data_IF_331032211726
#
_entry.id   IF_331032211726
#
_cell.length_a   1.000
_cell.length_b   1.000
_cell.length_c   1.000
_cell.angle_alpha   90.00
_cell.angle_beta   90.00
_cell.angle_gamma   90.00
#
_symmetry.space_group_name_H-M   'P 1'
#
loop_
_entity.id
_entity.type
_entity.pdbx_description
1 polymer ?
#
# COMPACT_ATOMS: atom_id res chain seq x y z
N UNK A 1 -18.22 4.91 3.34
CA UNK A 1 -17.75 3.91 2.94
C UNK A 1 -18.27 2.37 4.02
N UNK A 2 -19.21 1.38 3.42
CA UNK A 2 -19.76 0.67 4.43
C UNK A 2 -19.43 0.04 5.15
N UNK A 3 -18.03 -0.96 4.60
CA UNK A 3 -17.33 -1.36 4.76
C UNK A 3 -15.80 -1.86 3.90
N UNK A 4 -14.94 -1.75 4.61
CA UNK A 4 -13.85 -2.26 3.61
C UNK A 4 -13.19 -3.55 4.03
N UNK A 5 -12.13 -3.87 3.04
CA UNK A 5 -11.67 -5.64 3.07
C UNK A 5 -10.44 -5.43 2.81
N UNK A 6 -9.27 -5.63 3.58
CA UNK A 6 -7.64 -5.81 3.37
C UNK A 6 -7.55 -7.39 3.24
N UNK A 7 -7.17 -7.56 1.63
CA UNK A 7 -6.98 -8.70 0.97
C UNK A 7 -7.66 -9.40 1.61
N UNK A 8 -8.99 -10.12 0.92
CA UNK A 8 -9.85 -10.60 1.58
C UNK A 8 -9.50 -12.21 0.73
N UNK A 9 -10.34 -13.35 1.16
CA UNK A 9 -9.66 -14.72 0.32
C UNK A 9 -10.23 -14.66 -0.93
N UNK A 10 -10.07 -15.81 -2.17
CA UNK A 10 -10.73 -15.61 -3.31
C UNK A 10 -12.00 -15.98 -3.54
N UNK A 11 -12.20 -16.44 -2.78
CA UNK A 11 -14.05 -16.68 -2.95
C UNK A 11 -15.01 -14.92 -2.32
N UNK A 12 -14.12 -14.59 -1.21
CA UNK A 12 -14.62 -13.25 -0.66
C UNK A 12 -14.58 -12.20 -1.61
N UNK A 13 -13.00 -12.13 -2.13
CA UNK A 13 -13.31 -11.52 -3.47
C UNK A 13 -13.87 -11.06 -4.68
N UNK A 14 -14.02 -12.57 -5.43
CA UNK A 14 -15.36 -12.61 -6.39
C UNK A 14 -16.52 -12.19 -5.84
N UNK A 15 -17.00 -12.62 -4.72
CA UNK A 15 -18.64 -12.14 -4.30
C UNK A 15 -18.50 -10.46 -4.09
N UNK A 16 -17.37 -10.01 -3.45
CA UNK A 16 -17.28 -8.38 -3.33
C UNK A 16 -17.56 -7.94 -5.05
N UNK A 17 -16.26 -8.31 -5.54
CA UNK A 17 -16.66 -7.91 -7.44
C UNK A 17 -18.05 -7.69 -7.69
N UNK A 18 -18.80 -9.05 -7.63
CA UNK A 18 -19.79 -9.50 -8.70
C UNK A 18 -21.03 -8.41 -7.72
N UNK A 19 -20.98 -7.88 -6.27
CA UNK A 19 -21.30 -7.00 -5.86
C UNK A 19 -21.45 -5.40 -6.09
N UNK A 20 -20.46 -5.50 -7.27
CA UNK A 20 -20.01 -3.96 -7.58
C UNK A 20 -18.89 -2.75 -6.37
N UNK A 21 -18.36 -3.53 -5.64
CA UNK A 21 -17.32 -3.02 -4.61
C UNK A 21 -16.22 -2.88 -5.52
N UNK A 22 -15.71 -1.62 -5.30
CA UNK A 22 -14.27 -0.91 -5.79
C UNK A 22 -13.41 -1.77 -5.29
N UNK A 23 -12.22 -1.82 -5.82
CA UNK A 23 -10.74 -1.49 -6.11
C UNK A 23 -10.16 -0.95 -5.11
N UNK A 24 -9.53 -0.58 -4.25
CA UNK A 24 -8.72 0.22 -3.18
C UNK A 24 -7.44 0.63 -4.18
N UNK A 25 -6.72 1.96 -4.61
CA UNK A 25 -5.76 1.93 -5.60
C UNK A 25 -4.91 2.46 -4.40
N UNK A 26 -4.89 2.46 -3.01
CA UNK A 26 -4.14 2.89 -1.98
C UNK A 26 -3.52 4.74 -2.03
N UNK A 27 -4.29 5.29 -3.18
CA UNK A 27 -4.37 6.58 -2.98
C UNK A 27 -5.46 7.66 -2.25
N UNK A 28 -4.87 8.43 -1.25
CA UNK A 28 -5.25 8.72 -0.26
C UNK A 28 -5.41 10.12 0.11
N UNK A 29 -6.43 11.25 0.42
CA UNK A 29 -6.28 12.41 0.35
C UNK A 29 -7.09 12.77 1.65
N UNK A 30 -6.30 12.95 2.76
CA UNK A 30 -7.09 13.31 4.29
C UNK A 30 -5.90 14.20 4.99
N UNK A 31 -5.98 15.35 6.24
CA UNK A 31 -5.31 16.30 6.50
C UNK A 31 -4.14 15.56 7.16
N UNK A 32 -3.07 15.67 7.10
CA UNK A 32 -2.01 15.15 8.54
C UNK A 32 -3.03 14.99 9.94
N UNK A 33 -3.50 15.69 10.51
CA UNK A 33 -4.24 15.98 11.66
C UNK A 33 -5.29 14.75 11.82
N UNK A 34 -5.86 14.59 10.65
CA UNK A 34 -6.96 13.33 10.76
C UNK A 34 -5.88 11.50 10.72
N UNK A 35 -5.01 11.39 9.85
CA UNK A 35 -3.85 10.47 9.75
C UNK A 35 -3.53 10.75 11.13
N UNK A 36 -3.13 11.41 11.99
CA UNK A 36 -2.62 11.69 13.37
C UNK A 36 -3.66 10.62 14.43
N UNK A 37 -4.75 11.51 14.47
CA UNK A 37 -5.62 11.17 15.16
C UNK A 37 -6.00 9.51 15.19
N UNK A 38 -6.16 8.78 13.89
CA UNK A 38 -6.37 7.53 13.25
C UNK A 38 -5.03 6.65 13.73
N UNK A 39 -3.88 7.21 13.61
CA UNK A 39 -2.92 6.08 13.96
C UNK A 39 -2.70 6.54 15.34
N UNK A 40 -3.28 7.31 16.15
CA UNK A 40 -3.52 7.38 18.12
C UNK A 40 -4.38 6.82 18.36
N UNK A 41 -5.48 6.52 17.72
CA UNK A 41 -6.76 5.92 18.07
C UNK A 41 -6.22 3.88 17.78
N UNK A 42 -6.18 3.41 16.41
CA UNK A 42 -6.07 2.54 15.93
C UNK A 42 -4.74 1.81 16.08
N UNK A 43 -3.41 2.33 17.03
CA UNK A 43 -1.90 2.01 16.57
C UNK A 43 -1.32 3.21 17.56
N UNK A 44 -1.81 3.12 19.00
CA UNK A 44 -1.47 3.83 20.09
C UNK A 44 -0.18 3.23 20.15
N UNK A 45 0.66 2.49 20.62
CA UNK A 45 1.90 1.77 20.43
C UNK A 45 2.78 2.87 19.64
N UNK A 46 2.43 2.70 18.30
CA UNK A 46 3.11 3.72 17.18
C UNK A 46 3.09 4.82 17.34
N UNK A 47 2.24 5.65 17.84
CA UNK A 47 1.69 7.10 17.58
C UNK A 47 2.61 7.17 18.87
N UNK A 48 3.19 6.32 20.27
CA UNK A 48 3.48 7.07 21.18
C UNK A 48 5.13 6.47 20.97
N UNK A 49 5.67 6.09 19.80
CA UNK A 49 6.95 5.89 19.46
C UNK A 49 7.36 7.33 18.66
N UNK A 50 6.15 7.45 17.58
CA UNK A 50 6.57 8.99 16.91
C UNK A 50 6.33 10.30 17.90
N UNK A 51 5.00 10.13 19.28
CA UNK A 51 5.58 11.42 20.18
C UNK A 51 7.47 11.48 19.97
N UNK A 52 7.52 10.45 20.75
CA UNK A 52 9.29 10.16 21.34
C UNK A 52 10.07 10.95 20.48
N UNK A 53 10.19 10.44 19.18
CA UNK A 53 10.80 10.68 18.35
C UNK A 53 10.72 12.35 17.88
N UNK A 54 9.77 12.91 18.01
CA UNK A 54 9.12 14.12 18.08
C UNK A 54 9.59 14.85 19.34
N UNK A 55 9.64 14.74 20.07
CA UNK A 55 10.56 14.69 21.73
C UNK A 55 11.90 14.87 21.60
N UNK A 56 12.43 14.26 20.87
CA UNK A 56 13.65 14.52 20.09
C UNK A 56 14.55 14.85 19.21
N UNK A 57 13.50 15.61 18.20
CA UNK A 57 14.06 16.21 16.96
C UNK A 57 14.43 17.18 16.99
N UNK A 58 14.86 18.27 17.93
CA UNK A 58 15.73 19.13 17.75
C UNK A 58 16.52 19.00 18.68
N UNK A 59 17.09 18.44 19.35
CA UNK A 59 17.63 17.38 20.54
C UNK A 59 19.00 17.09 19.85
N UNK A 60 19.80 16.74 20.87
CA UNK A 60 21.08 16.56 20.20
C UNK A 60 21.50 14.48 20.03
N UNK A 61 20.17 14.16 20.71
CA UNK A 61 19.72 12.70 20.52
C UNK A 61 18.97 12.07 19.70
N UNK A 62 18.61 12.70 18.17
CA UNK A 62 17.74 12.86 17.71
C UNK A 62 17.92 11.32 16.85
N UNK A 63 19.15 11.47 16.66
CA UNK A 63 19.03 10.12 15.75
C UNK A 63 19.24 8.96 16.42
N UNK A 64 20.11 8.78 17.87
CA UNK A 64 19.81 8.15 18.63
C UNK A 64 18.51 7.60 19.07
N UNK A 65 17.71 8.41 19.07
CA UNK A 65 15.78 7.89 19.52
C UNK A 65 15.52 7.61 18.31
N UNK A 66 15.52 8.43 17.14
CA UNK A 66 15.30 7.72 15.53
C UNK A 66 15.48 6.36 15.63
N UNK A 67 16.49 6.05 15.65
CA UNK A 67 17.08 4.95 14.91
C UNK A 67 16.50 3.21 16.16
N UNK A 68 16.52 4.31 17.47
CA UNK A 68 16.05 2.52 18.71
C UNK A 68 14.70 2.36 18.46
N UNK A 69 13.71 3.89 18.22
CA UNK A 69 12.37 3.67 18.25
C UNK A 69 11.83 3.25 16.97
N UNK A 70 12.67 3.08 15.46
CA UNK A 70 12.57 2.07 13.93
C UNK A 70 13.13 0.84 14.52
N UNK A 71 13.98 0.65 15.31
CA UNK A 71 13.98 -0.58 15.27
C UNK A 71 13.35 -1.61 16.21
N UNK A 72 12.56 -0.77 17.71
CA UNK A 72 11.94 -1.40 18.34
C UNK A 72 9.97 -1.37 17.55
N UNK A 73 9.86 -0.48 16.46
CA UNK A 73 8.96 -0.69 15.76
C UNK A 73 8.36 -2.09 14.90
N UNK A 74 7.55 -2.48 15.60
CA UNK A 74 6.20 -3.42 15.34
C UNK A 74 5.87 -3.02 14.09
N UNK A 75 5.84 -3.84 12.84
CA UNK A 75 4.82 -3.63 11.84
C UNK A 75 3.94 -4.03 11.62
N UNK A 76 2.99 -2.56 10.99
CA UNK A 76 1.64 -2.31 11.14
C UNK A 76 1.36 -2.25 9.75
N UNK A 77 -0.21 -3.26 9.48
CA UNK A 77 -0.67 -3.04 8.13
C UNK A 77 -1.81 -1.68 8.32
N UNK A 78 -1.18 -0.63 7.56
CA UNK A 78 -2.25 0.74 7.68
C UNK A 78 -3.42 0.61 7.06
N UNK A 79 -4.05 -0.42 5.99
CA UNK A 79 -5.05 -0.95 5.44
C UNK A 79 -6.43 -2.18 6.92
N UNK A 80 -5.66 -2.85 6.95
CA UNK A 80 -6.23 -3.98 8.23
C UNK A 80 -6.54 -2.72 9.28
N UNK A 81 -5.48 -2.44 9.78
CA UNK A 81 -5.27 -2.08 11.36
C UNK A 81 -6.22 -0.48 11.36
N UNK A 82 -6.00 0.31 10.30
CA UNK A 82 -6.77 1.52 10.48
C UNK A 82 -8.10 1.66 9.45
N UNK A 83 -7.72 1.46 8.36
CA UNK A 83 -8.74 1.24 7.03
C UNK A 83 -10.10 0.91 7.61
N UNK A 84 -9.93 -0.33 7.58
CA UNK A 84 -11.09 -1.31 7.96
C UNK A 84 -11.90 -1.31 9.11
N UNK A 85 -11.29 -0.67 10.18
CA UNK A 85 -11.70 -0.50 11.44
C UNK A 85 -12.36 0.85 11.25
N UNK A 86 -11.85 1.62 10.79
CA UNK A 86 -12.76 3.47 10.43
C UNK A 86 -13.05 3.45 9.27
N UNK A 87 -13.46 2.66 8.76
CA UNK A 87 -14.70 2.54 7.47
C UNK A 87 -15.84 3.76 7.34
N UNK A 88 -16.16 3.65 8.44
CA UNK A 88 -17.22 5.06 8.79
C UNK A 88 -16.32 6.21 8.42
N UNK A 89 -14.91 6.49 8.66
CA UNK A 89 -14.57 8.15 7.88
C UNK A 89 -14.10 7.77 6.77
N UNK A 90 -13.85 6.70 5.90
CA UNK A 90 -14.18 6.90 4.38
C UNK A 90 -15.01 7.17 3.49
N UNK A 91 -14.41 8.17 2.87
CA UNK A 91 -15.53 8.81 1.25
C UNK A 91 -14.55 7.84 0.38
N UNK A 92 -15.18 7.81 -0.71
CA UNK A 92 -14.44 6.75 -2.03
C UNK A 92 -14.85 8.05 -3.31
N UNK A 93 -14.23 7.57 -4.26
CA UNK A 93 -14.52 8.61 -5.56
C UNK A 93 -13.89 7.47 -6.08
N UNK A 94 -14.81 6.59 -7.20
CA UNK A 94 -14.58 6.20 -8.30
C UNK A 94 -13.72 6.38 -9.80
N UNK A 95 -12.90 6.05 -9.83
CA UNK A 95 -12.03 6.23 -11.02
C UNK A 95 -12.45 5.98 -12.11
N UNK A 96 -13.02 6.01 -12.99
CA UNK A 96 -13.17 5.54 -14.27
C UNK A 96 -11.74 6.12 -15.55
N UNK A 97 -12.07 5.39 -16.42
CA UNK A 97 -11.23 5.83 -17.69
C UNK A 97 -9.53 5.81 -17.67
N UNK A 98 -8.93 5.03 -16.46
CA UNK A 98 -7.62 5.15 -16.73
C UNK A 98 -7.12 3.34 -16.27
N UNK A 99 -5.78 3.26 -17.03
CA UNK A 99 -5.30 2.21 -16.64
C UNK A 99 -4.68 2.66 -15.19
N UNK A 100 -4.93 1.00 -14.50
CA UNK A 100 -4.31 0.96 -12.76
C UNK A 100 -4.01 -0.10 -12.65
N UNK A 101 -2.70 -0.11 -12.29
CA UNK A 101 -1.68 -1.69 -12.16
C UNK A 101 -0.88 -1.12 -10.59
N UNK A 102 -0.81 -2.04 -9.42
CA UNK A 102 0.15 -2.16 -8.64
C UNK A 102 1.36 -2.27 -8.42
N UNK A 103 1.74 -2.96 -10.05
CA UNK A 103 2.73 -3.99 -9.96
C UNK A 103 3.21 -4.87 -9.15
N UNK A 104 2.25 -5.35 -8.56
CA UNK A 104 2.84 -6.70 -7.52
C UNK A 104 3.15 -7.91 -8.02
N UNK A 105 3.25 -7.82 -9.34
CA UNK A 105 4.04 -9.17 -10.09
C UNK A 105 4.48 -8.72 -11.13
N UNK A 106 5.40 -9.69 -11.50
CA UNK A 106 6.60 -8.94 -12.67
C UNK A 106 5.56 -9.04 -13.81
N UNK A 107 4.57 -10.01 -14.20
CA UNK A 107 3.86 -10.13 -14.87
C UNK A 107 2.79 -9.42 -15.62
N UNK A 108 2.41 -8.80 -14.46
CA UNK A 108 1.58 -7.11 -14.54
C UNK A 108 2.24 -6.14 -15.13
N UNK A 109 3.80 -6.07 -14.88
CA UNK A 109 4.82 -4.94 -15.71
C UNK A 109 4.75 -5.30 -17.00
N UNK A 110 4.68 -6.03 -17.57
CA UNK A 110 4.83 -6.81 -19.10
C UNK A 110 3.32 -6.36 -19.40
N UNK A 111 2.44 -6.80 -18.96
CA UNK A 111 0.80 -6.57 -19.39
C UNK A 111 0.43 -4.76 -19.57
N UNK A 112 0.88 -4.60 -18.59
CA UNK A 112 0.75 -2.76 -18.47
C UNK A 112 1.55 -2.09 -19.65
N UNK A 113 3.04 -2.66 -20.03
CA UNK A 113 3.63 -2.09 -20.93
C UNK A 113 3.39 -2.17 -22.49
N UNK A 114 2.66 -3.38 -22.70
CA UNK A 114 1.63 -4.17 -23.41
C UNK A 114 0.54 -3.37 -24.03
N UNK A 115 -0.13 -3.11 -22.91
CA UNK A 115 -1.74 -2.03 -22.67
C UNK A 115 -1.28 -1.01 -22.78
N UNK A 116 0.23 -0.33 -22.97
CA UNK A 116 0.32 1.45 -23.03
C UNK A 116 0.88 1.34 -24.83
N UNK A 117 0.82 0.23 -25.62
CA UNK A 117 1.77 -0.19 -27.05
C UNK A 117 2.68 0.05 -27.23
N UNK A 118 3.65 -0.17 -25.90
CA UNK A 118 5.26 -0.53 -26.16
C UNK A 118 5.73 -1.78 -25.73
N UNK A 119 6.89 -2.69 -26.50
CA UNK A 119 6.89 -3.82 -26.83
C UNK A 119 8.90 -3.49 -27.01
N UNK A 120 9.56 -2.90 -25.64
CA UNK A 120 11.02 -3.05 -25.17
C UNK A 120 11.25 -4.46 -25.16
N UNK A 121 12.64 -4.89 -25.57
CA UNK A 121 13.40 -6.65 -25.44
C UNK A 121 12.70 -7.52 -24.56
N UNK A 122 12.82 -6.80 -23.71
CA UNK A 122 12.73 -7.68 -22.35
C UNK A 122 11.12 -7.73 -22.25
N UNK A 123 10.49 -7.19 -22.71
CA UNK A 123 8.46 -7.26 -23.24
C UNK A 123 8.51 -8.69 -24.03
N UNK A 124 9.04 -8.47 -25.27
CA UNK A 124 9.02 -9.77 -25.72
C UNK A 124 9.93 -11.04 -25.66
N UNK A 125 11.28 -10.96 -24.83
CA UNK A 125 12.03 -12.27 -24.43
C UNK A 125 10.67 -12.80 -23.30
N UNK A 126 9.99 -12.17 -22.79
CA UNK A 126 8.79 -12.44 -21.52
C UNK A 126 8.16 -13.76 -22.74
N UNK A 127 7.75 -13.04 -23.74
CA UNK A 127 6.40 -14.06 -24.56
C UNK A 127 7.64 -15.78 -25.04
N UNK A 128 8.66 -15.58 -25.00
CA UNK A 128 9.36 -16.93 -25.33
C UNK A 128 9.85 -17.99 -24.46
N UNK A 129 9.08 -17.61 -22.74
CA UNK A 129 9.65 -18.21 -21.78
C UNK A 129 11.04 -18.35 -21.30
N UNK A 130 11.55 -17.31 -22.10
CA UNK A 130 13.34 -17.04 -21.92
C UNK A 130 13.45 -16.39 -20.33
N UNK A 131 12.18 -15.54 -20.20
CA UNK A 131 12.26 -14.08 -19.36
C UNK A 131 12.78 -14.82 -17.56
N UNK A 132 12.67 -15.54 -17.19
CA UNK A 132 13.17 -16.30 -15.39
C UNK A 132 14.73 -15.92 -15.29
N UNK A 133 15.78 -16.25 -15.97
CA UNK A 133 17.04 -16.26 -16.02
C UNK A 133 17.67 -14.59 -15.40
N UNK A 134 17.34 -13.83 -17.03
CA UNK A 134 18.42 -12.78 -17.13
C UNK A 134 17.75 -11.21 -16.71
N UNK A 135 16.10 -10.91 -16.75
CA UNK A 135 15.81 -9.71 -16.99
C UNK A 135 15.35 -9.06 -15.45
N UNK A 136 15.78 -10.19 -14.36
CA UNK A 136 15.95 -9.13 -13.13
C UNK A 136 17.52 -8.90 -12.01
N UNK A 137 18.52 -9.36 -12.62
CA UNK A 137 19.50 -9.03 -12.23
C UNK A 137 20.22 -9.97 -10.57
N UNK A 138 19.09 -11.00 -10.29
CA UNK A 138 18.99 -11.47 -9.02
C UNK A 138 20.29 -12.30 -9.20
N UNK A 139 21.90 -12.29 -8.89
CA UNK A 139 22.37 -13.35 -7.62
C UNK A 139 22.13 -13.08 -6.16
#
# INVERSE_FOLDING_TARGET
VCRFWEKPDRGTARRLFARGCLLNTFVLVASARLLWDLTRRCLPNLAGQFERIVEAWNGPDREAVLDAEYAAMRPANFSREVLEREAGRLAVLPVGGVLWSDWGEPARVVETVRRIGSTPWWVLAADHGEGERDAWGHA
#
